data_IF_456162385370
#
_entry.id   IF_456162385370
#
_cell.length_a   1.000
_cell.length_b   1.000
_cell.length_c   1.000
_cell.angle_alpha   90.00
_cell.angle_beta   90.00
_cell.angle_gamma   90.00
#
_symmetry.space_group_name_H-M   'P 1'
#
loop_
_entity.id
_entity.type
_entity.pdbx_description
1 polymer ?
#
# COMPACT_ATOMS: atom_id res chain seq x y z
N UNK A 1 35.08 -5.93 39.30
CA UNK A 1 34.11 -6.59 38.34
C UNK A 1 32.83 -6.15 38.26
N UNK A 2 33.04 -4.99 38.77
CA UNK A 2 31.65 -4.10 38.94
C UNK A 2 31.61 -2.46 37.84
N UNK A 3 32.23 -2.34 37.61
CA UNK A 3 32.71 -1.06 36.61
C UNK A 3 32.30 -1.67 35.04
N UNK A 4 31.80 -2.97 34.58
CA UNK A 4 31.68 -3.22 33.93
C UNK A 4 29.84 -2.97 33.15
N UNK A 5 29.48 -2.82 34.32
CA UNK A 5 27.69 -2.93 34.22
C UNK A 5 27.16 -1.70 34.26
N UNK A 6 27.93 -0.49 34.22
CA UNK A 6 27.12 0.53 34.65
C UNK A 6 26.97 1.36 33.08
N UNK A 7 28.34 0.68 32.24
CA UNK A 7 28.36 1.64 30.96
C UNK A 7 27.63 0.95 29.46
N UNK A 8 26.78 -0.11 30.01
CA UNK A 8 25.81 -0.86 28.54
C UNK A 8 24.57 -0.05 29.04
N UNK A 9 24.13 0.61 30.35
CA UNK A 9 22.94 1.12 30.25
C UNK A 9 22.73 2.74 29.81
N UNK A 10 23.97 3.42 29.11
CA UNK A 10 24.07 5.09 28.86
C UNK A 10 23.56 5.09 27.67
N UNK A 11 23.98 4.47 26.27
CA UNK A 11 24.24 4.55 25.44
C UNK A 11 23.21 4.32 24.07
N UNK A 12 21.65 3.46 24.51
CA UNK A 12 21.01 4.02 23.59
C UNK A 12 19.80 4.57 24.16
N UNK A 13 20.09 6.41 23.87
CA UNK A 13 19.15 6.68 23.72
C UNK A 13 19.15 7.48 22.65
N UNK A 14 18.53 6.51 21.36
CA UNK A 14 18.82 6.78 20.31
C UNK A 14 17.63 8.37 20.30
N UNK A 15 18.61 9.66 20.01
CA UNK A 15 17.00 10.83 20.08
C UNK A 15 16.89 10.57 18.95
N UNK A 16 15.69 10.40 18.87
CA UNK A 16 14.65 10.11 18.18
C UNK A 16 14.55 11.48 17.53
N UNK A 17 15.18 12.27 16.86
CA UNK A 17 14.52 13.23 15.96
C UNK A 17 13.22 13.04 15.34
N UNK A 18 12.45 13.52 16.58
CA UNK A 18 10.85 13.54 15.84
C UNK A 18 10.64 14.51 14.57
N UNK A 19 10.66 13.95 13.69
CA UNK A 19 10.49 14.43 12.47
C UNK A 19 9.21 15.26 12.93
N UNK A 20 9.44 16.50 12.91
CA UNK A 20 8.24 17.52 13.40
C UNK A 20 6.75 17.22 12.35
N UNK A 21 5.96 16.49 13.13
CA UNK A 21 4.23 16.40 12.90
C UNK A 21 4.09 17.83 11.35
N UNK A 22 3.80 17.72 10.06
CA UNK A 22 4.29 18.39 9.54
C UNK A 22 3.09 18.49 8.60
N UNK A 23 2.82 19.55 8.04
CA UNK A 23 1.31 20.10 7.61
C UNK A 23 1.04 19.50 6.25
N UNK A 24 1.91 18.06 6.33
CA UNK A 24 1.37 17.24 4.93
C UNK A 24 0.35 17.32 4.32
N UNK A 25 -0.11 17.68 3.58
CA UNK A 25 -1.13 17.51 2.47
C UNK A 25 -1.70 16.08 2.15
N UNK A 26 -3.18 15.81 2.40
CA UNK A 26 -3.28 14.62 2.36
C UNK A 26 -3.34 14.04 0.85
N UNK A 27 -2.96 12.78 1.16
CA UNK A 27 -2.77 12.15 -0.47
C UNK A 27 -4.10 12.23 -1.23
N UNK A 28 -4.06 12.52 -2.77
CA UNK A 28 -4.95 12.67 -3.65
C UNK A 28 -5.01 11.42 -4.11
N UNK A 29 -6.37 10.59 -4.18
CA UNK A 29 -6.71 9.62 -5.41
C UNK A 29 -6.78 10.46 -6.75
N UNK A 30 -5.58 10.27 -7.10
CA UNK A 30 -5.70 10.55 -8.78
C UNK A 30 -6.22 9.77 -10.08
N UNK A 31 -6.41 8.14 -9.48
CA UNK A 31 -7.20 7.11 -10.25
C UNK A 31 -7.47 6.09 -9.41
N UNK A 32 -8.92 6.19 -10.06
CA UNK A 32 -9.41 4.82 -9.52
C UNK A 32 -8.57 3.47 -9.55
N UNK A 33 -7.91 3.59 -10.75
CA UNK A 33 -6.91 2.44 -10.96
C UNK A 33 -5.91 1.87 -9.91
N UNK A 34 -5.72 3.22 -8.83
CA UNK A 34 -4.60 3.25 -8.38
C UNK A 34 -4.87 3.71 -6.89
N UNK A 35 -6.15 2.89 -6.61
CA UNK A 35 -6.67 2.53 -5.14
C UNK A 35 -5.60 2.25 -4.19
N UNK A 36 -5.34 1.24 -4.66
CA UNK A 36 -4.53 0.07 -3.50
C UNK A 36 -3.38 1.16 -3.03
N UNK A 37 -2.76 1.09 -4.03
CA UNK A 37 -1.31 2.33 -3.72
C UNK A 37 -1.91 3.13 -2.90
N UNK A 38 -2.42 4.00 -3.60
CA UNK A 38 -3.26 5.48 -2.89
C UNK A 38 -3.51 5.11 -1.19
N UNK A 39 -4.57 3.74 -1.19
CA UNK A 39 -4.92 3.31 0.19
C UNK A 39 -3.38 3.77 1.10
N UNK A 40 -2.65 2.35 0.47
CA UNK A 40 -0.81 2.81 1.69
C UNK A 40 -0.07 4.04 1.52
N UNK A 41 -0.62 4.74 0.64
CA UNK A 41 -0.44 6.65 1.16
C UNK A 41 -1.42 7.32 2.10
N UNK A 42 -2.37 6.59 2.41
CA UNK A 42 -3.24 7.33 3.11
C UNK A 42 -2.75 6.63 4.83
N UNK A 43 -2.87 5.27 4.53
CA UNK A 43 -2.35 4.45 6.07
C UNK A 43 -0.49 5.26 6.00
N UNK A 44 0.41 5.39 5.60
CA UNK A 44 1.44 6.45 5.43
C UNK A 44 1.26 8.08 5.80
N UNK A 45 0.67 8.09 5.65
CA UNK A 45 -0.36 9.96 5.99
C UNK A 45 -0.41 10.01 7.39
N UNK A 46 -1.31 9.10 7.80
CA UNK A 46 -1.97 9.04 9.36
C UNK A 46 -0.98 8.68 10.64
N UNK A 47 0.23 8.13 10.09
CA UNK A 47 1.40 7.97 10.96
C UNK A 47 2.12 9.31 10.92
N UNK A 48 2.03 10.45 10.22
CA UNK A 48 2.98 11.40 10.46
C UNK A 48 2.56 12.73 10.33
N UNK A 49 1.12 12.58 10.29
CA UNK A 49 -0.30 13.84 10.11
C UNK A 49 -0.63 14.34 11.76
N UNK A 50 -0.29 15.76 11.58
CA UNK A 50 -1.07 15.93 12.90
C UNK A 50 -2.00 16.09 13.63
N UNK A 51 -2.70 15.85 11.74
CA UNK A 51 -4.79 15.91 12.04
C UNK A 51 -4.95 15.15 13.41
N UNK A 52 -6.17 15.84 14.37
CA UNK A 52 -6.07 14.63 15.32
C UNK A 52 -7.50 13.71 14.40
N UNK A 53 -7.62 12.58 14.99
CA UNK A 53 -7.62 11.45 14.63
C UNK A 53 -9.48 11.32 13.67
N UNK A 54 -10.35 12.20 14.76
CA UNK A 54 -11.81 12.62 14.35
C UNK A 54 -11.98 13.24 13.20
N UNK A 55 -10.71 14.54 12.73
CA UNK A 55 -11.66 15.11 11.40
C UNK A 55 -10.72 14.51 10.14
N UNK A 56 -9.83 13.25 10.49
CA UNK A 56 -8.77 12.85 9.28
C UNK A 56 -9.69 12.33 8.20
N UNK A 57 -10.62 11.51 8.47
CA UNK A 57 -11.44 10.91 7.38
C UNK A 57 -12.74 12.02 7.13
N UNK A 58 -12.83 13.38 7.48
CA UNK A 58 -13.30 14.62 6.69
C UNK A 58 -12.21 15.03 5.61
N UNK A 59 -10.84 15.37 6.26
CA UNK A 59 -10.18 15.49 5.11
C UNK A 59 -9.68 14.66 4.04
N UNK A 60 -9.95 13.64 4.35
CA UNK A 60 -9.58 12.86 2.98
C UNK A 60 -10.96 12.53 1.99
N UNK A 61 -12.34 12.78 3.10
CA UNK A 61 -13.46 13.21 1.95
C UNK A 61 -13.41 13.88 1.37
N UNK A 62 -12.73 15.57 1.71
CA UNK A 62 -12.50 16.61 0.58
C UNK A 62 -11.60 16.38 -0.76
N UNK A 63 -10.88 15.63 -0.27
CA UNK A 63 -9.98 15.26 -1.63
C UNK A 63 -10.04 14.06 -2.74
N UNK A 64 -11.50 13.48 -2.48
CA UNK A 64 -12.18 13.11 -3.32
C UNK A 64 -12.97 13.44 -3.97
N UNK A 65 -13.10 12.65 -5.29
CA UNK A 65 -13.81 13.19 -6.50
C UNK A 65 -14.43 11.68 -7.09
N UNK A 66 -15.55 12.16 -8.08
CA UNK A 66 -15.95 11.17 -8.99
C UNK A 66 -16.82 9.99 -8.06
N UNK A 67 -16.59 8.45 -8.56
CA UNK A 67 -17.48 7.31 -7.92
C UNK A 67 -16.72 7.27 -6.54
N UNK A 68 -15.59 7.36 -5.98
CA UNK A 68 -15.07 7.76 -4.71
C UNK A 68 -15.60 8.37 -3.73
N UNK A 69 -16.19 9.95 -3.90
CA UNK A 69 -16.89 10.76 -3.34
C UNK A 69 -18.40 10.04 -3.03
N UNK A 70 -18.71 9.71 -4.10
CA UNK A 70 -20.50 9.59 -4.47
C UNK A 70 -20.28 8.12 -3.25
N UNK A 71 -19.17 7.30 -3.22
CA UNK A 71 -19.20 6.24 -2.38
C UNK A 71 -19.19 6.65 -0.79
N UNK A 72 -18.21 7.10 -0.30
CA UNK A 72 -17.96 8.18 1.11
C UNK A 72 -19.20 8.93 1.21
N UNK A 73 -20.17 9.46 0.43
CA UNK A 73 -21.13 10.43 0.25
C UNK A 73 -22.51 9.41 1.26
N UNK A 74 -22.52 8.15 1.13
CA UNK A 74 -23.26 7.18 1.81
C UNK A 74 -22.47 6.95 3.01
N UNK A 75 -21.65 7.46 3.84
CA UNK A 75 -21.21 7.45 5.20
C UNK A 75 -21.62 8.36 5.77
N UNK A 76 -22.32 8.12 6.79
CA UNK A 76 -22.64 9.55 7.41
C UNK A 76 -21.84 10.16 8.34
N UNK A 77 -22.10 11.68 8.57
CA UNK A 77 -20.93 12.52 8.96
C UNK A 77 -20.75 11.94 10.38
N UNK A 78 -21.53 11.60 11.12
CA UNK A 78 -21.00 11.41 12.50
C UNK A 78 -20.16 9.85 13.15
N UNK A 79 -20.48 9.38 11.77
CA UNK A 79 -19.40 8.22 12.07
C UNK A 79 -18.25 8.47 10.77
N UNK A 80 -18.23 9.35 10.10
CA UNK A 80 -16.34 9.75 9.93
C UNK A 80 -15.75 10.92 10.67
N UNK A 81 -16.66 11.32 11.45
CA UNK A 81 -16.16 11.92 12.53
C UNK A 81 -15.64 11.67 13.89
N UNK A 82 -15.26 10.02 13.45
CA UNK A 82 -15.03 9.00 14.90
C UNK A 82 -13.30 9.25 14.84
N UNK A 83 -12.54 8.68 15.97
CA UNK A 83 -11.65 8.92 15.55
C UNK A 83 -11.06 7.49 15.00
N UNK A 84 -11.89 6.51 14.62
CA UNK A 84 -11.87 5.01 13.62
C UNK A 84 -12.75 5.66 12.29
N UNK A 85 -12.89 6.62 12.17
CA UNK A 85 -13.29 7.33 10.69
C UNK A 85 -12.46 6.98 9.78
N UNK A 86 -11.21 6.86 9.92
CA UNK A 86 -10.79 6.89 8.16
C UNK A 86 -10.78 5.29 7.89
N UNK A 87 -10.86 4.14 9.02
CA UNK A 87 -11.06 2.76 8.87
C UNK A 87 -12.32 2.42 8.32
N UNK A 88 -13.83 3.27 8.78
CA UNK A 88 -15.10 3.14 8.30
C UNK A 88 -15.37 3.66 6.74
N UNK A 89 -14.21 4.99 6.18
CA UNK A 89 -14.50 5.35 5.18
C UNK A 89 -14.16 4.30 4.11
N UNK A 90 -12.28 3.65 4.57
CA UNK A 90 -11.73 2.71 3.54
C UNK A 90 -12.37 1.67 3.74
N UNK A 91 -12.55 0.93 4.58
CA UNK A 91 -13.88 -0.53 4.21
C UNK A 91 -14.96 0.09 3.31
N UNK A 92 -15.49 1.27 2.83
CA UNK A 92 -16.87 1.51 2.11
C UNK A 92 -15.96 1.57 0.76
N UNK A 93 -15.09 2.09 0.61
CA UNK A 93 -14.35 2.29 -0.49
C UNK A 93 -13.74 0.90 -0.92
N UNK A 94 -13.21 0.67 -0.33
CA UNK A 94 -12.72 -0.82 -0.53
C UNK A 94 -13.83 -1.99 -0.86
N UNK A 95 -15.22 -2.49 -0.43
CA UNK A 95 -15.98 -2.66 -1.49
C UNK A 95 -15.93 -2.31 -2.73
N UNK A 96 -15.95 -0.97 -3.39
CA UNK A 96 -16.28 -1.07 -4.67
C UNK A 96 -14.59 -1.15 -5.42
N UNK A 97 -13.88 -0.54 -4.91
CA UNK A 97 -12.70 -0.37 -5.64
C UNK A 97 -11.43 -2.02 -5.13
N UNK A 98 -11.59 -2.23 -4.19
CA UNK A 98 -11.11 -3.86 -3.85
C UNK A 98 -11.58 -4.67 -4.41
N UNK A 99 -11.21 -5.58 -5.74
CA UNK A 99 -11.82 -6.53 -5.99
C UNK A 99 -11.51 -7.99 -5.10
N UNK A 100 -11.97 -8.58 -5.33
CA UNK A 100 -12.02 -9.81 -4.53
C UNK A 100 -10.11 -10.43 -4.80
N UNK A 101 -9.72 -10.99 -3.37
CA UNK A 101 -8.33 -11.71 -3.57
C UNK A 101 -7.96 -12.12 -4.75
N UNK A 102 -8.99 -13.09 -4.93
CA UNK A 102 -8.36 -14.34 -6.62
C UNK A 102 -8.56 -13.05 -7.52
N UNK A 103 -9.32 -12.29 -7.32
CA UNK A 103 -9.19 -11.41 -8.61
C UNK A 103 -7.99 -10.59 -8.74
N UNK A 104 -7.62 -10.02 -7.08
CA UNK A 104 -6.20 -9.03 -7.36
C UNK A 104 -5.20 -10.26 -7.71
N UNK A 105 -4.64 -11.39 -7.18
CA UNK A 105 -3.88 -11.99 -7.32
C UNK A 105 -3.69 -12.20 -9.08
N UNK A 106 -5.18 -12.43 -9.53
CA UNK A 106 -5.05 -12.64 -11.10
C UNK A 106 -4.24 -11.28 -12.27
N UNK A 107 -4.65 -10.29 -11.44
CA UNK A 107 -4.39 -9.18 -11.99
C UNK A 107 -2.82 -8.95 -11.89
N UNK A 108 -2.14 -9.10 -10.61
CA UNK A 108 -1.11 -9.11 -9.84
C UNK A 108 -0.12 -10.12 -11.16
N UNK A 109 -1.18 -10.89 -11.06
CA UNK A 109 -0.12 -12.08 -12.14
C UNK A 109 -0.05 -11.40 -13.80
N UNK A 110 -1.29 -11.32 -14.12
CA UNK A 110 -1.83 -11.02 -15.48
C UNK A 110 -0.76 -10.00 -15.49
N UNK A 111 -0.56 -8.96 -14.80
CA UNK A 111 0.05 -7.55 -15.42
C UNK A 111 1.60 -8.01 -15.32
N UNK A 112 2.08 -8.63 -14.05
CA UNK A 112 3.43 -9.20 -14.73
C UNK A 112 3.82 -10.16 -15.81
N UNK A 113 2.90 -10.93 -16.32
CA UNK A 113 2.89 -11.86 -17.00
C UNK A 113 3.00 -10.89 -18.76
N UNK A 114 2.33 -10.39 -18.67
CA UNK A 114 2.03 -9.41 -19.88
C UNK A 114 3.10 -8.13 -20.23
N UNK A 115 3.69 -7.87 -19.05
CA UNK A 115 4.81 -7.01 -19.14
C UNK A 115 6.08 -7.24 -20.44
N UNK A 116 5.56 -6.72 -21.30
CA UNK A 116 6.71 -6.65 -22.45
C UNK A 116 7.40 -5.25 -22.49
N UNK A 117 8.96 -5.96 -22.97
CA UNK A 117 9.35 -4.22 -23.23
C UNK A 117 9.64 -3.63 -24.45
N UNK A 118 8.93 -2.34 -24.84
CA UNK A 118 8.39 -1.98 -25.65
C UNK A 118 9.41 -1.40 -26.26
N UNK A 119 9.99 -1.53 -27.96
CA UNK A 119 11.26 -0.82 -28.30
C UNK A 119 11.31 0.81 -28.58
N UNK A 120 12.15 1.00 -27.77
CA UNK A 120 12.60 2.10 -27.38
C UNK A 120 13.17 2.43 -25.79
N UNK A 121 12.63 1.53 -24.95
CA UNK A 121 12.89 1.35 -23.29
C UNK A 121 14.22 1.63 -23.05
N UNK A 122 14.57 1.83 -22.21
CA UNK A 122 15.83 1.72 -21.69
C UNK A 122 15.69 0.14 -20.61
N UNK A 123 17.13 -1.07 -20.93
CA UNK A 123 16.79 -1.69 -20.40
C UNK A 123 16.86 -1.34 -18.75
N UNK A 124 17.51 -0.58 -18.20
CA UNK A 124 17.42 -0.63 -17.13
C UNK A 124 16.12 -0.34 -16.11
N UNK A 125 15.20 0.53 -17.12
CA UNK A 125 13.75 1.21 -17.06
C UNK A 125 12.89 0.17 -16.81
N UNK A 126 12.98 -0.64 -17.66
CA UNK A 126 12.36 -1.74 -17.75
C UNK A 126 12.43 -3.11 -16.67
N UNK A 127 13.90 -3.21 -16.27
CA UNK A 127 14.08 -4.17 -14.65
C UNK A 127 13.30 -3.54 -13.91
N UNK A 128 13.44 -2.37 -13.75
CA UNK A 128 13.14 -1.63 -11.91
C UNK A 128 11.81 -1.56 -12.14
N UNK A 129 10.98 -1.62 -13.12
CA UNK A 129 9.67 -1.55 -13.50
C UNK A 129 8.95 -3.02 -13.21
N UNK A 130 9.56 -4.29 -13.49
CA UNK A 130 9.29 -5.82 -13.74
C UNK A 130 9.64 -5.75 -12.17
N UNK A 131 10.61 -5.48 -11.61
CA UNK A 131 10.79 -6.17 -10.12
C UNK A 131 9.97 -5.25 -9.22
N UNK A 132 9.86 -3.98 -9.15
CA UNK A 132 8.60 -3.26 -8.72
C UNK A 132 7.30 -4.14 -9.03
N UNK A 133 7.06 -4.67 -10.11
CA UNK A 133 5.68 -5.76 -10.17
C UNK A 133 6.08 -6.83 -9.29
N UNK A 134 6.92 -7.58 -9.68
CA UNK A 134 7.30 -8.81 -9.28
C UNK A 134 7.34 -8.74 -7.51
N UNK A 135 7.49 -7.79 -6.30
CA UNK A 135 7.34 -7.75 -5.06
C UNK A 135 5.97 -7.42 -5.12
N UNK A 136 5.36 -6.78 -5.85
CA UNK A 136 3.72 -6.89 -5.72
C UNK A 136 3.18 -7.84 -6.00
N UNK A 137 3.45 -8.67 -6.52
CA UNK A 137 2.93 -10.57 -6.72
C UNK A 137 3.32 -10.56 -5.66
N UNK A 138 4.79 -10.67 -5.09
CA UNK A 138 5.05 -11.58 -4.09
C UNK A 138 4.51 -11.13 -2.04
N UNK A 139 3.86 -9.98 -2.04
CA UNK A 139 3.34 -9.44 -1.38
C UNK A 139 1.52 -9.92 -1.28
N UNK A 140 1.10 -10.54 -2.40
CA UNK A 140 -0.27 -11.26 -2.04
C UNK A 140 -0.05 -12.77 -1.88
N UNK A 141 0.98 -13.20 -1.13
CA UNK A 141 0.99 -14.47 -0.68
C UNK A 141 0.80 -15.71 -1.82
N UNK A 142 1.14 -15.52 -3.15
CA UNK A 142 0.99 -16.74 -4.33
C UNK A 142 1.74 -17.09 -4.69
N UNK A 143 2.06 -18.91 -3.34
CA UNK A 143 2.57 -19.63 -3.94
C UNK A 143 2.12 -19.82 -5.24
N UNK A 144 2.91 -19.94 -5.95
CA UNK A 144 2.79 -20.60 -7.37
C UNK A 144 1.97 -21.79 -7.25
N UNK A 145 0.86 -21.46 -8.27
CA UNK A 145 -0.10 -22.56 -8.24
C UNK A 145 0.50 -23.92 -8.45
N UNK A 146 0.10 -24.85 -7.67
CA UNK A 146 1.22 -25.77 -8.15
C UNK A 146 1.21 -26.63 -9.39
N UNK A 147 0.30 -26.44 -9.90
CA UNK A 147 0.10 -26.40 -11.80
C UNK A 147 1.27 -26.39 -12.33
N UNK A 148 1.42 -24.91 -12.12
CA UNK A 148 2.73 -24.26 -12.40
C UNK A 148 4.46 -24.65 -12.08
N UNK A 149 4.16 -24.78 -10.57
CA UNK A 149 5.52 -25.27 -10.48
C UNK A 149 5.56 -26.80 -10.56
N UNK A 150 4.51 -27.63 -11.22
CA UNK A 150 4.89 -29.29 -11.64
C UNK A 150 5.24 -28.46 -13.55
N UNK A 151 4.58 -27.77 -13.48
CA UNK A 151 5.21 -27.38 -15.30
C UNK A 151 7.12 -27.17 -15.41
N UNK A 152 7.24 -26.51 -14.30
CA UNK A 152 8.52 -25.66 -14.45
C UNK A 152 9.19 -26.85 -13.79
N UNK A 153 9.30 -28.25 -12.55
CA UNK A 153 9.86 -29.33 -12.44
C UNK A 153 9.43 -29.84 -13.89
N UNK A 154 8.85 -30.23 -14.56
CA UNK A 154 8.64 -31.14 -16.16
C UNK A 154 9.62 -30.80 -17.19
N UNK A 155 9.89 -29.12 -17.13
CA UNK A 155 11.07 -28.50 -18.26
C UNK A 155 12.61 -28.54 -17.95
N UNK A 156 12.61 -28.32 -15.92
CA UNK A 156 14.13 -28.71 -15.67
C UNK A 156 15.09 -30.26 -15.70
N UNK A 157 14.17 -31.00 -15.85
CA UNK A 157 14.61 -32.47 -16.29
C UNK A 157 14.84 -33.29 -17.50
N UNK A 158 14.64 -32.02 -18.55
CA UNK A 158 15.22 -32.77 -20.02
C UNK A 158 16.78 -31.70 -20.33
N UNK A 159 17.90 -31.52 -19.58
CA UNK A 159 18.83 -30.86 -20.16
C UNK A 159 19.80 -32.91 -19.30
#
# INVERSE_FOLDING_TARGET
FILFLFFFLIMVKTKNKTCKASNTPVPILENEGCYDTWKGDIQRWEHVTNVIPSKRAMCIYFTLTGRARAAAYQVSIPNLMKADGVKTLLQKLDSIFLPDKDRQQYNAYHNMHKMMREPGNSVHDFICEYEFAYFRFQQEDMTWPDTAKKIESSFSTKS
#
